data_IF_507113522088
#
_entry.id   IF_507113522088
#
_cell.length_a   1.000
_cell.length_b   1.000
_cell.length_c   1.000
_cell.angle_alpha   90.00
_cell.angle_beta   90.00
_cell.angle_gamma   90.00
#
_symmetry.space_group_name_H-M   'P 1'
#
loop_
_entity.id
_entity.type
_entity.pdbx_description
1 polymer ?
#
# COMPACT_ATOMS: atom_id res chain seq x y z
N UNK A 1 26.82 -20.06 7.10
CA UNK A 1 26.24 -22.21 6.72
C UNK A 1 27.86 -21.34 5.19
N UNK A 2 28.36 -22.84 5.55
CA UNK A 2 28.87 -23.06 4.61
C UNK A 2 27.77 -24.39 3.04
N UNK A 3 28.49 -23.41 2.01
CA UNK A 3 27.54 -24.24 0.74
C UNK A 3 28.30 -24.40 -0.19
N UNK A 4 28.57 -25.69 -0.85
CA UNK A 4 28.88 -26.09 -2.38
C UNK A 4 27.64 -25.51 -3.16
N UNK A 5 28.31 -24.46 -4.53
CA UNK A 5 27.30 -24.03 -5.45
C UNK A 5 28.16 -24.77 -6.41
N UNK A 6 27.90 -24.90 -7.68
CA UNK A 6 28.43 -25.89 -8.87
C UNK A 6 27.56 -25.61 -10.10
N UNK A 7 28.15 -24.74 -11.00
CA UNK A 7 27.70 -24.43 -12.32
C UNK A 7 28.76 -24.27 -13.13
N UNK A 8 28.57 -24.63 -14.52
CA UNK A 8 29.72 -24.60 -15.99
C UNK A 8 31.05 -25.36 -15.33
N UNK A 9 30.69 -26.12 -14.63
CA UNK A 9 31.77 -27.39 -13.82
C UNK A 9 32.89 -26.51 -13.31
N UNK A 10 32.43 -24.84 -12.43
CA UNK A 10 33.29 -24.76 -11.75
C UNK A 10 32.41 -24.87 -9.95
N UNK A 11 33.25 -25.05 -9.39
CA UNK A 11 32.76 -25.50 -7.89
C UNK A 11 33.02 -24.28 -6.88
N UNK A 12 32.15 -23.54 -6.26
CA UNK A 12 32.65 -22.50 -5.26
C UNK A 12 32.42 -22.64 -4.04
N UNK A 13 33.23 -22.98 -2.96
CA UNK A 13 32.67 -22.91 -1.59
C UNK A 13 32.32 -21.74 -1.17
N UNK A 14 30.88 -21.31 -0.66
CA UNK A 14 30.61 -20.17 -0.60
C UNK A 14 29.80 -19.82 1.06
N UNK A 15 31.12 -19.33 2.19
CA UNK A 15 30.00 -19.15 3.12
C UNK A 15 29.47 -17.62 2.99
N UNK A 16 27.91 -17.75 3.99
CA UNK A 16 26.67 -16.93 4.12
C UNK A 16 25.95 -16.88 4.78
N UNK A 17 25.63 -15.72 5.92
CA UNK A 17 24.36 -16.11 6.68
C UNK A 17 23.29 -16.49 6.09
N UNK A 18 22.16 -17.12 6.87
CA UNK A 18 21.17 -17.77 6.57
C UNK A 18 20.09 -16.45 6.04
N UNK A 19 20.49 -15.46 6.39
CA UNK A 19 19.36 -14.33 5.61
C UNK A 19 19.68 -14.13 4.88
N UNK A 20 20.96 -14.74 4.20
CA UNK A 20 21.83 -14.21 2.62
C UNK A 20 21.50 -15.61 1.02
N UNK A 21 21.15 -16.76 2.48
CA UNK A 21 20.84 -17.95 1.59
C UNK A 21 19.43 -17.83 1.00
N UNK A 22 18.23 -17.24 2.05
CA UNK A 22 17.19 -17.17 1.67
C UNK A 22 16.61 -16.67 0.80
N UNK A 23 17.41 -14.95 0.95
CA UNK A 23 17.84 -13.85 -0.25
C UNK A 23 18.10 -14.03 -1.71
N UNK A 24 19.33 -15.03 -1.74
CA UNK A 24 19.31 -15.85 -2.95
C UNK A 24 18.35 -16.59 -3.36
N UNK A 25 17.78 -17.24 -3.07
CA UNK A 25 16.38 -18.22 -3.51
C UNK A 25 15.33 -17.65 -3.37
N UNK A 26 14.82 -16.19 -2.81
CA UNK A 26 13.84 -15.25 -3.16
C UNK A 26 14.29 -15.18 -4.33
N UNK A 27 15.05 -14.35 -5.03
CA UNK A 27 15.59 -13.85 -5.98
C UNK A 27 16.16 -14.73 -7.07
N UNK A 28 16.53 -16.38 -6.97
CA UNK A 28 16.19 -17.02 -8.15
C UNK A 28 15.00 -17.22 -8.32
N UNK A 29 13.87 -17.31 -7.53
CA UNK A 29 12.20 -17.75 -7.87
C UNK A 29 11.87 -16.71 -8.08
N UNK A 30 12.27 -15.46 -8.01
CA UNK A 30 11.49 -14.54 -9.06
C UNK A 30 11.93 -13.86 -10.43
N UNK A 31 13.31 -14.70 -10.02
CA UNK A 31 13.74 -14.66 -11.55
C UNK A 31 13.31 -15.96 -12.52
N UNK A 32 13.14 -16.66 -11.85
CA UNK A 32 12.89 -18.50 -12.58
C UNK A 32 14.45 -18.90 -12.53
N UNK A 33 15.20 -18.70 -12.45
CA UNK A 33 16.73 -19.11 -12.54
C UNK A 33 17.30 -20.07 -11.09
N UNK A 34 18.43 -20.66 -11.38
CA UNK A 34 18.73 -21.51 -9.71
C UNK A 34 19.69 -20.46 -9.17
N UNK A 35 19.42 -20.76 -8.03
CA UNK A 35 21.13 -20.38 -7.05
C UNK A 35 22.15 -20.04 -7.76
N UNK A 36 22.68 -21.32 -8.52
CA UNK A 36 23.79 -21.66 -9.23
C UNK A 36 24.13 -20.15 -10.54
N UNK A 37 22.96 -20.16 -11.30
CA UNK A 37 22.82 -19.21 -12.17
C UNK A 37 23.34 -17.59 -11.90
N UNK A 38 22.50 -17.62 -10.24
CA UNK A 38 22.50 -15.75 -10.07
C UNK A 38 24.29 -16.02 -9.17
N UNK A 39 24.44 -16.73 -8.83
CA UNK A 39 25.97 -16.67 -7.94
C UNK A 39 27.21 -16.61 -9.01
N UNK A 40 26.97 -17.29 -10.27
CA UNK A 40 27.64 -17.39 -11.49
C UNK A 40 27.35 -15.47 -12.15
N UNK A 41 26.49 -15.07 -12.36
CA UNK A 41 26.15 -13.61 -12.87
C UNK A 41 26.58 -12.42 -11.91
N UNK A 42 26.76 -13.32 -10.57
CA UNK A 42 27.21 -11.59 -9.37
C UNK A 42 29.01 -12.02 -9.75
N UNK A 43 28.87 -13.38 -10.00
CA UNK A 43 30.99 -13.89 -10.34
C UNK A 43 31.35 -12.92 -11.56
N UNK A 44 30.66 -12.73 -12.71
CA UNK A 44 30.84 -12.29 -13.43
C UNK A 44 30.88 -10.72 -13.61
N UNK A 45 30.33 -9.94 -13.03
CA UNK A 45 29.78 -9.03 -12.62
C UNK A 45 30.73 -8.06 -11.16
N UNK A 46 31.52 -9.45 -10.98
CA UNK A 46 32.96 -8.71 -9.95
C UNK A 46 33.55 -9.48 -10.69
N UNK A 47 34.97 -8.81 -11.26
CA UNK A 47 36.02 -9.66 -11.90
C UNK A 47 37.29 -9.45 -10.72
N UNK A 48 36.91 -8.90 -9.70
CA UNK A 48 37.78 -8.97 -8.65
C UNK A 48 37.50 -9.98 -7.78
N UNK A 49 38.51 -11.09 -7.96
CA UNK A 49 38.16 -12.51 -7.72
C UNK A 49 38.13 -12.37 -5.90
N UNK A 50 38.89 -11.64 -5.28
CA UNK A 50 38.71 -11.24 -3.79
C UNK A 50 37.46 -11.85 -2.92
N UNK A 51 36.25 -11.20 -3.26
CA UNK A 51 34.85 -11.25 -2.27
C UNK A 51 33.93 -11.50 -2.73
N UNK A 52 33.65 -12.58 -3.30
CA UNK A 52 32.23 -13.41 -3.84
C UNK A 52 31.13 -13.18 -3.16
N UNK A 53 31.79 -13.91 -1.60
CA UNK A 53 30.65 -13.18 -0.26
C UNK A 53 30.10 -12.17 -0.53
N UNK A 54 31.32 -11.06 -0.28
CA UNK A 54 30.39 -9.84 -0.15
C UNK A 54 29.62 -9.31 -1.41
N UNK A 55 30.49 -9.73 -2.53
CA UNK A 55 29.32 -9.35 -3.46
C UNK A 55 28.03 -9.79 -3.40
N UNK A 56 27.60 -11.22 -3.25
CA UNK A 56 26.62 -12.03 -3.34
C UNK A 56 25.62 -11.26 -2.03
N UNK A 57 26.74 -10.50 -1.12
CA UNK A 57 25.31 -9.90 0.49
C UNK A 57 24.96 -8.51 -0.08
N UNK A 58 25.94 -8.24 -0.56
CA UNK A 58 25.34 -6.59 -1.87
C UNK A 58 24.40 -6.87 -2.75
N UNK A 59 24.30 -7.61 -3.23
CA UNK A 59 23.29 -8.11 -4.66
C UNK A 59 21.94 -8.22 -3.98
N UNK A 60 22.26 -9.33 -2.70
CA UNK A 60 20.70 -10.03 -1.89
C UNK A 60 20.60 -7.90 -1.51
N UNK A 61 21.29 -7.41 -0.78
CA UNK A 61 20.82 -6.09 -0.44
C UNK A 61 20.04 -5.13 -1.34
N UNK A 62 20.42 -5.04 -2.43
CA UNK A 62 19.82 -4.49 -3.51
C UNK A 62 18.97 -4.97 -4.27
N UNK A 63 18.78 -6.29 -4.23
CA UNK A 63 17.54 -6.77 -4.47
C UNK A 63 16.44 -6.73 -3.66
N UNK A 64 16.30 -6.89 -2.31
CA UNK A 64 15.86 -6.57 -1.19
C UNK A 64 15.05 -4.90 -1.12
N UNK A 65 16.18 -4.37 -1.63
CA UNK A 65 15.71 -2.53 -1.51
C UNK A 65 15.07 -2.39 -2.71
N UNK A 66 15.83 -3.05 -4.59
CA UNK A 66 14.82 -2.62 -5.76
C UNK A 66 13.09 -3.34 -5.51
N UNK A 67 12.84 -4.36 -4.40
CA UNK A 67 11.50 -4.76 -4.39
C UNK A 67 10.43 -3.76 -3.54
N UNK A 68 11.61 -3.45 -2.32
CA UNK A 68 10.60 -2.62 -1.50
C UNK A 68 10.40 -1.30 -2.22
N UNK A 69 11.26 -0.61 -3.05
CA UNK A 69 11.05 0.40 -3.18
C UNK A 69 9.61 0.35 -4.57
N UNK A 70 9.20 -1.21 -5.47
CA UNK A 70 8.65 -1.37 -6.31
C UNK A 70 7.07 -1.27 -5.09
N UNK A 71 7.45 -2.19 -4.27
CA UNK A 71 6.06 -2.16 -3.10
C UNK A 71 5.96 -1.24 -2.84
N UNK A 72 6.27 -0.05 -2.46
CA UNK A 72 6.26 1.41 -2.08
C UNK A 72 5.58 2.18 -3.11
N UNK A 73 5.82 1.68 -4.22
CA UNK A 73 5.13 2.52 -5.45
C UNK A 73 4.03 2.34 -5.65
N UNK A 74 3.50 0.88 -5.27
CA UNK A 74 1.71 0.45 -5.15
C UNK A 74 1.59 0.79 -3.76
N UNK A 75 1.89 0.54 -2.90
CA UNK A 75 1.64 1.26 -1.07
C UNK A 75 1.67 3.00 -1.46
N UNK A 76 1.07 3.74 -2.22
CA UNK A 76 0.92 5.28 -2.29
C UNK A 76 -0.14 5.32 -2.31
N UNK A 77 -0.08 7.28 -1.98
CA UNK A 77 -1.39 7.81 -2.56
C UNK A 77 -1.65 7.93 -3.67
N UNK A 78 -0.80 7.93 -4.77
CA UNK A 78 -1.12 8.02 -5.88
C UNK A 78 -2.27 6.46 -6.48
N UNK A 79 -1.80 5.84 -5.97
CA UNK A 79 -2.64 4.17 -5.91
C UNK A 79 -4.34 4.83 -5.17
N UNK A 80 -3.99 4.92 -4.40
CA UNK A 80 -5.23 5.68 -3.64
C UNK A 80 -6.27 6.46 -4.86
N UNK A 81 -5.30 7.40 -5.65
CA UNK A 81 -6.06 7.85 -6.13
C UNK A 81 -6.67 7.70 -7.02
N UNK A 82 -5.68 6.57 -7.86
CA UNK A 82 -6.08 6.17 -8.76
C UNK A 82 -7.34 5.44 -8.80
N UNK A 83 -7.51 4.59 -7.62
CA UNK A 83 -8.52 3.73 -7.25
C UNK A 83 -9.72 4.41 -7.17
N UNK A 84 -9.68 5.41 -6.29
CA UNK A 84 -11.03 6.51 -5.63
C UNK A 84 -11.44 7.01 -7.36
N UNK A 85 -10.54 7.31 -8.60
CA UNK A 85 -11.15 7.94 -9.31
C UNK A 85 -11.86 6.86 -10.63
N UNK A 86 -11.53 5.74 -10.40
CA UNK A 86 -11.67 4.66 -11.09
C UNK A 86 -13.30 4.04 -10.49
N UNK A 87 -13.58 4.40 -9.41
CA UNK A 87 -14.42 3.57 -8.10
C UNK A 87 -16.23 4.81 -8.77
N UNK A 88 -16.82 3.69 -9.25
CA UNK A 88 -18.36 4.20 -9.75
C UNK A 88 -18.75 4.67 -8.50
N UNK A 89 -19.00 4.16 -7.12
CA UNK A 89 -19.76 4.53 -6.15
C UNK A 89 -19.15 5.83 -5.12
N UNK A 90 -19.94 6.28 -4.81
CA UNK A 90 -19.11 7.61 -4.13
C UNK A 90 -18.10 6.65 -2.86
N UNK A 91 -17.06 7.60 -3.36
CA UNK A 91 -16.01 7.25 -2.48
C UNK A 91 -14.96 8.38 -2.26
N UNK A 92 -14.29 8.42 -0.89
CA UNK A 92 -13.27 8.98 -0.44
C UNK A 92 -11.98 8.27 0.57
N UNK A 93 -10.90 9.12 0.28
CA UNK A 93 -9.96 8.76 1.89
C UNK A 93 -9.97 9.16 2.72
N UNK A 94 -9.94 9.06 3.92
CA UNK A 94 -9.81 9.56 5.48
C UNK A 94 -9.00 8.97 6.02
N UNK A 95 -8.45 10.35 6.81
CA UNK A 95 -6.88 9.90 7.49
C UNK A 95 -7.83 9.62 9.18
N UNK A 96 -6.73 8.95 10.08
CA UNK A 96 -7.12 8.84 11.69
C UNK A 96 -7.83 9.93 12.15
N UNK A 97 -7.24 11.12 12.12
CA UNK A 97 -7.85 12.58 12.28
C UNK A 97 -9.12 12.98 11.45
N UNK A 98 -9.68 12.16 10.59
CA UNK A 98 -11.14 12.43 10.13
C UNK A 98 -11.08 13.41 9.24
N UNK A 99 -9.66 14.00 8.59
CA UNK A 99 -9.51 14.60 7.62
C UNK A 99 -10.00 14.02 5.96
N UNK A 100 -10.72 14.30 5.52
CA UNK A 100 -10.82 13.69 4.07
C UNK A 100 -9.87 13.72 3.09
N UNK A 101 -8.73 13.48 2.47
CA UNK A 101 -7.59 13.71 1.72
C UNK A 101 -7.81 13.62 0.90
N UNK A 102 -8.91 12.67 -0.11
CA UNK A 102 -8.91 12.65 -1.36
C UNK A 102 -10.45 12.07 -1.73
N UNK A 103 -10.88 12.34 -2.68
CA UNK A 103 -12.64 12.31 -3.22
C UNK A 103 -12.67 11.93 -4.23
N UNK A 104 -13.99 11.06 -4.95
CA UNK A 104 -13.97 11.22 -6.18
C UNK A 104 -15.49 11.76 -6.43
N UNK A 105 -15.48 11.94 -8.11
CA UNK A 105 -16.64 12.54 -8.90
C UNK A 105 -17.93 11.93 -8.25
N UNK A 106 -18.15 10.57 -8.21
CA UNK A 106 -19.53 10.32 -7.67
C UNK A 106 -19.97 11.06 -5.75
N UNK A 107 -19.08 10.94 -4.87
CA UNK A 107 -19.01 11.42 -3.79
C UNK A 107 -19.41 12.64 -3.71
N UNK A 108 -18.45 13.96 -4.83
CA UNK A 108 -19.04 15.17 -4.95
C UNK A 108 -20.17 15.31 -5.41
N UNK A 109 -20.81 14.62 -6.66
CA UNK A 109 -22.09 14.77 -6.97
C UNK A 109 -23.46 14.39 -5.47
N UNK A 110 -22.90 13.42 -4.76
CA UNK A 110 -23.85 13.21 -3.79
C UNK A 110 -23.69 14.30 -2.47
N UNK A 111 -22.62 14.92 -2.29
CA UNK A 111 -22.69 15.98 -1.61
C UNK A 111 -23.08 17.06 -2.31
N UNK A 112 -22.95 17.38 -3.08
CA UNK A 112 -23.49 18.82 -4.42
C UNK A 112 -25.26 18.80 -4.11
N UNK A 113 -25.84 16.92 -3.74
CA UNK A 113 -27.34 16.85 -3.66
C UNK A 113 -27.68 16.99 -2.64
N UNK A 114 -26.96 16.75 -1.97
CA UNK A 114 -27.90 16.50 -0.03
C UNK A 114 -27.51 17.41 0.68
N UNK A 115 -26.36 18.27 -0.03
CA UNK A 115 -26.01 19.49 1.21
C UNK A 115 -25.77 20.67 -0.60
N UNK A 116 -26.58 21.45 -0.86
CA UNK A 116 -26.53 22.59 -1.81
C UNK A 116 -26.19 23.53 -1.07
N UNK A 117 -25.21 24.70 -1.71
CA UNK A 117 -25.22 25.84 -1.19
C UNK A 117 -26.38 26.60 -1.14
N UNK A 118 -26.21 27.11 -0.57
CA UNK A 118 -27.36 28.98 -0.25
C UNK A 118 -26.98 29.59 -1.46
N UNK A 119 -27.44 30.44 -2.80
CA UNK A 119 -27.38 31.39 -3.48
C UNK A 119 -26.74 32.38 -2.48
N UNK A 120 -25.37 32.52 -3.11
CA UNK A 120 -24.63 33.90 -2.03
C UNK A 120 -23.50 33.71 -1.44
N UNK A 121 -23.96 32.22 -0.84
CA UNK A 121 -22.34 31.92 -0.26
C UNK A 121 -21.04 31.23 -0.91
N UNK A 122 -19.93 31.91 -1.11
CA UNK A 122 -18.61 31.76 -1.48
C UNK A 122 -18.27 30.53 -1.41
N UNK A 123 -18.94 29.21 -1.89
CA UNK A 123 -18.27 28.30 -2.22
C UNK A 123 -16.94 27.34 -1.58
N UNK A 124 -16.85 27.50 0.11
CA UNK A 124 -16.34 27.22 0.73
C UNK A 124 -17.17 26.81 2.38
N UNK A 125 -17.81 25.54 2.61
CA UNK A 125 -18.78 25.29 3.40
C UNK A 125 -18.29 24.42 4.02
N UNK A 126 -17.68 24.40 5.12
CA UNK A 126 -16.61 23.51 5.85
C UNK A 126 -17.47 22.17 5.83
N UNK A 127 -17.43 21.03 5.36
CA UNK A 127 -17.70 20.11 5.31
C UNK A 127 -16.93 19.35 6.85
N UNK A 128 -18.18 18.82 7.65
CA UNK A 128 -18.69 18.57 8.55
C UNK A 128 -18.89 16.69 8.60
N UNK A 129 -17.27 15.95 8.77
CA UNK A 129 -17.91 14.33 8.67
C UNK A 129 -18.00 13.48 9.90
N UNK A 130 -19.27 12.61 10.73
CA UNK A 130 -19.11 11.84 11.49
C UNK A 130 -19.09 10.95 11.22
N UNK A 131 -18.87 9.40 12.13
CA UNK A 131 -18.84 8.29 11.66
C UNK A 131 -19.51 7.60 13.14
N UNK A 132 -20.36 6.93 12.98
CA UNK A 132 -20.60 6.07 13.79
C UNK A 132 -20.28 5.26 14.54
N UNK A 133 -19.10 4.61 13.99
CA UNK A 133 -17.77 4.30 14.64
C UNK A 133 -16.78 5.18 14.78
N UNK A 134 -15.67 5.04 15.71
CA UNK A 134 -14.57 6.24 15.75
C UNK A 134 -13.51 5.28 14.43
N UNK A 135 -12.77 6.93 13.71
CA UNK A 135 -12.03 5.84 13.10
C UNK A 135 -10.74 5.15 13.34
N UNK A 136 -10.35 4.96 15.20
CA UNK A 136 -9.60 4.19 15.59
C UNK A 136 -10.21 2.73 15.93
N UNK A 137 -11.47 2.39 16.40
CA UNK A 137 -12.08 1.58 16.08
C UNK A 137 -12.54 0.38 14.66
N UNK A 138 -12.60 1.59 13.80
CA UNK A 138 -12.67 0.56 12.68
C UNK A 138 -11.18 0.26 11.82
N UNK A 139 -9.89 0.70 12.45
CA UNK A 139 -8.70 0.68 12.34
C UNK A 139 -8.69 -0.79 13.29
N UNK A 140 -8.91 -0.83 14.60
CA UNK A 140 -8.67 -1.85 15.39
C UNK A 140 -9.60 -3.33 14.89
N UNK A 141 -11.11 -3.16 14.26
CA UNK A 141 -11.98 -4.37 13.79
C UNK A 141 -11.40 -4.73 12.27
N UNK A 142 -10.40 -3.89 11.56
CA UNK A 142 -9.79 -4.45 10.45
C UNK A 142 -8.57 -5.22 10.38
N UNK A 143 -7.70 -4.29 11.97
CA UNK A 143 -6.92 -5.75 12.42
C UNK A 143 -6.80 -7.50 13.14
N UNK A 144 -8.52 -6.92 13.62
CA UNK A 144 -8.64 -7.90 14.21
C UNK A 144 -9.43 -9.19 13.12
N UNK A 145 -9.51 -8.84 11.93
CA UNK A 145 -10.67 -9.49 10.68
C UNK A 145 -9.38 -9.48 9.41
N UNK A 146 -8.76 -9.52 10.08
CA UNK A 146 -7.44 -9.45 8.57
C UNK A 146 -7.99 -8.50 7.14
N UNK A 147 -8.60 -7.41 7.46
CA UNK A 147 -8.45 -6.53 6.50
C UNK A 147 -9.69 -6.39 5.65
N UNK A 148 -10.83 -7.55 6.37
CA UNK A 148 -11.86 -7.83 6.03
C UNK A 148 -12.64 -6.22 6.07
N UNK A 149 -14.09 -5.84 5.00
CA UNK A 149 -14.12 -4.61 5.28
C UNK A 149 -15.15 -3.89 6.35
N UNK A 150 -15.14 -2.89 7.19
CA UNK A 150 -16.06 -2.17 8.40
C UNK A 150 -16.95 -1.71 7.96
N UNK A 151 -18.09 -1.67 8.13
CA UNK A 151 -19.59 -1.04 7.64
C UNK A 151 -19.62 -0.42 8.74
N UNK A 152 -19.90 0.96 8.52
CA UNK A 152 -20.12 2.08 9.67
C UNK A 152 -21.44 3.28 8.83
N UNK A 153 -22.22 3.66 9.69
CA UNK A 153 -23.03 4.70 9.21
C UNK A 153 -22.11 5.87 9.39
N UNK A 154 -22.93 7.12 8.77
CA UNK A 154 -22.21 8.64 9.04
C UNK A 154 -22.54 9.53 8.81
N UNK A 155 -22.44 10.94 9.13
CA UNK A 155 -23.13 11.49 9.05
C UNK A 155 -22.29 13.21 7.91
N UNK A 156 -22.37 13.49 7.02
CA UNK A 156 -21.98 14.78 6.54
C UNK A 156 -22.69 16.11 6.66
N UNK A 157 -22.60 17.15 7.37
CA UNK A 157 -23.05 18.38 7.28
C UNK A 157 -22.55 19.32 7.26
N UNK A 158 -22.82 20.44 6.07
CA UNK A 158 -22.97 21.97 5.97
C UNK A 158 -23.90 22.72 6.23
N UNK A 159 -23.55 23.55 6.90
CA UNK A 159 -24.33 24.44 8.08
C UNK A 159 -25.46 23.65 8.84
N UNK A 160 -26.54 24.45 8.10
CA UNK A 160 -27.86 24.01 9.10
C UNK A 160 -28.01 21.95 8.37
N UNK A 161 -27.53 22.07 7.28
CA UNK A 161 -28.16 20.64 6.39
C UNK A 161 -27.08 19.55 6.54
N UNK A 162 -27.74 18.43 7.15
CA UNK A 162 -26.90 17.19 7.42
C UNK A 162 -27.68 16.01 6.45
N UNK A 163 -26.45 15.37 6.42
CA UNK A 163 -26.82 13.77 5.21
C UNK A 163 -26.60 12.59 5.78
N UNK A 164 -27.38 11.75 6.06
CA UNK A 164 -27.35 10.89 6.65
C UNK A 164 -26.90 9.52 5.83
N UNK A 165 -26.09 8.62 6.13
CA UNK A 165 -25.87 7.34 5.20
C UNK A 165 -25.04 6.45 5.68
N UNK A 166 -24.89 5.23 4.79
CA UNK A 166 -23.81 4.00 5.35
C UNK A 166 -22.94 4.16 4.45
N UNK A 167 -21.33 3.33 4.91
CA UNK A 167 -20.17 3.15 3.91
C UNK A 167 -19.48 1.97 4.84
N UNK A 168 -18.70 1.63 3.78
CA UNK A 168 -18.06 0.53 3.93
C UNK A 168 -16.30 1.21 3.67
N UNK A 169 -15.86 0.48 4.79
CA UNK A 169 -13.98 1.51 5.21
C UNK A 169 -13.35 -0.29 5.00
N UNK A 170 -12.41 0.20 4.30
CA UNK A 170 -10.84 -0.70 4.13
C UNK A 170 -9.85 0.28 4.56
N UNK A 171 -8.56 -0.44 5.17
CA UNK A 171 -7.33 0.23 5.16
C UNK A 171 -6.96 0.50 4.05
N UNK A 172 -6.67 1.81 3.31
CA UNK A 172 -6.00 2.25 2.24
C UNK A 172 -4.63 1.56 2.25
N UNK A 173 -3.60 1.02 0.92
CA UNK A 173 -2.53 0.19 0.58
C UNK A 173 -1.81 2.01 0.33
N UNK A 174 -1.07 2.03 1.61
CA UNK A 174 -0.28 2.93 1.89
C UNK A 174 0.64 2.58 3.42
N UNK A 175 1.88 2.74 3.25
CA UNK A 175 2.50 2.76 4.67
C UNK A 175 1.99 3.90 5.74
N UNK A 176 2.06 5.28 5.12
CA UNK A 176 2.08 6.74 6.02
C UNK A 176 1.56 7.51 5.20
N UNK A 177 0.67 8.43 5.91
CA UNK A 177 -0.51 8.24 7.56
C UNK A 177 -1.13 6.88 6.89
N UNK A 178 -1.80 6.47 7.89
CA UNK A 178 -2.46 5.93 7.93
C UNK A 178 -3.87 6.23 7.46
N UNK A 179 -4.60 5.38 6.45
CA UNK A 179 -5.81 6.10 6.02
C UNK A 179 -6.87 5.29 5.47
N UNK A 180 -7.95 5.14 5.65
CA UNK A 180 -9.10 4.34 5.25
C UNK A 180 -9.55 4.56 3.68
N UNK A 181 -10.01 4.03 2.87
CA UNK A 181 -10.94 4.03 1.73
C UNK A 181 -12.22 3.76 2.31
N UNK A 182 -13.14 4.49 2.03
CA UNK A 182 -14.56 4.42 2.07
C UNK A 182 -15.56 4.23 1.64
N UNK A 183 -16.28 3.38 0.99
CA UNK A 183 -17.29 3.77 0.04
C UNK A 183 -18.64 3.56 -0.10
N UNK A 184 -19.15 4.14 -0.16
CA UNK A 184 -21.07 5.15 0.31
C UNK A 184 -21.65 3.92 -0.21
N UNK A 185 -22.29 3.40 0.74
CA UNK A 185 -23.93 2.54 -0.07
C UNK A 185 -24.75 3.09 -0.27
N UNK A 186 -25.71 2.89 -0.04
CA UNK A 186 -27.23 2.76 0.23
C UNK A 186 -27.72 4.38 0.95
N UNK A 187 -27.51 5.33 -0.50
CA UNK A 187 -27.94 6.80 -0.53
C UNK A 187 -28.57 7.28 -1.83
#
# INVERSE_FOLDING_TARGET
EFRVVARGGVRRGIRLERAFWASLKHMAESRKCTIGMLVEEIAEHHPDQGNLTSAIRVACMRGLAEESMELRKLASIRTINAILVACPSPAFALSSSKKILAFNTPFQQLVRRQLPSAPGEDGRQDLKLALDLNVTDIFARLDANGETPVTSGFVIGAGERRYRGQLSAVRAPVAEPELLMAFVFNG
#
